data_IF_228562064762
#
_entry.id   IF_228562064762
#
_cell.length_a   1.000
_cell.length_b   1.000
_cell.length_c   1.000
_cell.angle_alpha   90.00
_cell.angle_beta   90.00
_cell.angle_gamma   90.00
#
_symmetry.space_group_name_H-M   'P 1'
#
loop_
_entity.id
_entity.type
_entity.pdbx_description
1 polymer ?
#
# COMPACT_ATOMS: atom_id res chain seq x y z
N UNK A 1 -17.43 -2.77 9.36
CA UNK A 1 -16.16 -3.32 9.42
C UNK A 1 -15.35 -2.12 10.07
N UNK A 2 -15.01 -1.40 11.59
CA UNK A 2 -14.47 -0.69 11.69
C UNK A 2 -12.86 -0.77 11.50
N UNK A 3 -12.45 -0.28 10.83
CA UNK A 3 -10.90 0.05 10.97
C UNK A 3 -9.91 0.60 12.06
N UNK A 4 -9.69 -0.82 12.91
CA UNK A 4 -8.84 -0.84 14.33
C UNK A 4 -7.69 0.36 14.35
N UNK A 5 -7.97 1.52 14.95
CA UNK A 5 -6.00 2.10 14.67
C UNK A 5 -5.55 1.65 16.09
N UNK A 6 -4.58 1.35 15.39
CA UNK A 6 -3.06 1.07 16.22
C UNK A 6 -2.90 2.55 17.33
N UNK A 7 -2.76 1.74 18.99
CA UNK A 7 -2.35 1.85 19.66
C UNK A 7 -0.66 2.41 19.27
N UNK A 8 -0.28 3.47 20.13
CA UNK A 8 1.56 4.06 19.84
C UNK A 8 1.55 3.18 20.27
N UNK A 9 1.66 2.14 21.46
CA UNK A 9 2.23 0.74 21.71
C UNK A 9 2.44 -0.31 20.69
N UNK A 10 1.06 -0.60 20.11
CA UNK A 10 1.41 -1.61 18.98
C UNK A 10 2.31 -0.91 17.57
N UNK A 11 2.13 0.30 17.25
CA UNK A 11 2.99 0.94 16.56
C UNK A 11 4.60 0.92 17.04
N UNK A 12 4.53 1.00 18.48
CA UNK A 12 6.30 1.06 18.53
C UNK A 12 6.70 -0.67 18.29
N UNK A 13 5.88 -1.66 18.96
CA UNK A 13 6.09 -3.14 18.74
C UNK A 13 6.64 -3.28 17.43
N UNK A 14 6.21 -2.79 16.83
CA UNK A 14 6.49 -2.90 15.16
C UNK A 14 8.09 -3.07 14.78
N UNK A 15 8.68 -1.71 15.82
CA UNK A 15 10.40 -1.91 15.54
C UNK A 15 11.31 -3.24 16.27
N UNK A 16 10.67 -4.04 16.60
CA UNK A 16 11.48 -5.29 17.17
C UNK A 16 11.81 -6.13 15.54
N UNK A 17 12.67 -6.43 15.38
CA UNK A 17 12.64 -6.89 14.31
C UNK A 17 12.32 -8.50 14.38
N UNK A 18 11.32 -9.37 13.79
CA UNK A 18 10.71 -10.45 13.34
C UNK A 18 12.26 -11.71 13.61
N UNK A 19 12.01 -13.09 14.47
CA UNK A 19 13.24 -13.92 14.49
C UNK A 19 13.06 -14.44 12.74
N UNK A 20 14.00 -14.91 12.83
CA UNK A 20 14.16 -16.07 11.50
C UNK A 20 15.04 -15.01 10.45
N UNK A 21 15.23 -15.52 9.35
CA UNK A 21 16.53 -15.08 8.26
C UNK A 21 15.37 -14.13 7.40
N UNK A 22 16.05 -13.04 6.93
CA UNK A 22 14.79 -12.19 6.02
C UNK A 22 14.71 -12.52 4.94
N UNK A 23 13.57 -13.10 4.33
CA UNK A 23 13.34 -13.33 2.60
C UNK A 23 13.45 -12.59 1.84
N UNK A 24 14.12 -11.21 2.30
CA UNK A 24 14.13 -10.67 0.69
C UNK A 24 15.32 -9.43 1.16
N UNK A 25 16.27 -9.28 0.33
CA UNK A 25 16.81 -7.91 0.55
C UNK A 25 16.60 -7.11 -0.80
N UNK A 26 16.22 -5.62 -0.06
CA UNK A 26 16.17 -4.88 -1.70
C UNK A 26 17.41 -3.35 -1.39
N UNK A 27 17.76 -2.85 -2.57
CA UNK A 27 18.64 -1.90 -2.48
C UNK A 27 17.87 -1.18 -3.26
N UNK A 28 18.01 0.53 -2.82
CA UNK A 28 16.77 1.06 -3.79
C UNK A 28 17.64 2.71 -3.91
N UNK A 29 18.83 2.38 -4.97
CA UNK A 29 20.03 3.67 -5.05
C UNK A 29 19.93 4.23 -5.97
N UNK A 30 18.89 3.90 -6.93
CA UNK A 30 18.33 4.92 -8.00
C UNK A 30 16.81 4.52 -8.41
N UNK A 31 16.30 5.34 -7.75
CA UNK A 31 14.96 5.40 -8.27
C UNK A 31 14.11 6.18 -8.72
N UNK A 32 12.68 5.83 -10.03
CA UNK A 32 11.86 7.00 -9.58
C UNK A 32 10.70 6.54 -9.26
N UNK A 33 10.10 7.67 -8.53
CA UNK A 33 8.36 7.22 -8.08
C UNK A 33 8.08 7.67 -9.17
N UNK A 34 6.60 7.48 -9.79
CA UNK A 34 5.79 8.51 -10.71
C UNK A 34 4.69 7.65 -10.24
N UNK A 35 3.47 8.88 -9.93
CA UNK A 35 2.30 8.64 -9.73
C UNK A 35 1.30 9.43 -10.94
N UNK A 36 0.42 8.55 -11.30
CA UNK A 36 -0.43 8.81 -12.47
C UNK A 36 -1.89 9.06 -12.21
N UNK A 37 -2.93 9.95 -12.39
CA UNK A 37 -4.65 9.90 -12.50
C UNK A 37 -5.06 8.74 -13.65
N UNK A 38 -6.09 8.06 -13.39
CA UNK A 38 -6.84 7.50 -14.17
C UNK A 38 -8.15 7.48 -13.45
N UNK A 39 -9.12 6.80 -14.57
CA UNK A 39 -10.55 7.15 -14.21
C UNK A 39 -10.47 5.37 -13.46
N UNK A 40 -11.17 5.46 -12.49
CA UNK A 40 -11.26 3.89 -11.76
C UNK A 40 -11.95 2.76 -12.63
N UNK A 41 -13.15 3.31 -13.13
CA UNK A 41 -13.64 2.40 -14.17
C UNK A 41 -12.91 1.78 -15.07
N UNK A 42 -11.54 2.19 -15.78
CA UNK A 42 -10.69 1.57 -16.72
C UNK A 42 -9.67 0.30 -15.42
N UNK A 43 -9.41 0.63 -13.94
CA UNK A 43 -8.76 -0.26 -13.45
C UNK A 43 -10.00 -1.21 -12.68
N UNK A 44 -11.02 -1.01 -12.78
CA UNK A 44 -12.34 -2.01 -11.99
C UNK A 44 -12.33 -3.23 -12.63
N UNK A 45 -12.16 -3.57 -14.19
CA UNK A 45 -11.82 -5.02 -14.47
C UNK A 45 -10.47 -5.82 -13.87
N UNK A 46 -9.52 -4.84 -13.73
CA UNK A 46 -8.04 -5.94 -13.38
C UNK A 46 -8.13 -6.01 -11.56
N UNK A 47 -9.30 -5.35 -10.75
CA UNK A 47 -9.17 -5.58 -9.68
C UNK A 47 -10.07 -6.69 -8.63
N UNK A 48 -9.73 -7.31 -8.10
CA UNK A 48 -10.45 -8.52 -7.17
C UNK A 48 -11.77 -7.42 -7.05
N UNK A 49 -13.05 -7.98 -7.44
CA UNK A 49 -14.31 -7.66 -6.74
C UNK A 49 -14.44 -7.37 -5.30
N UNK A 50 -14.07 -8.07 -4.13
CA UNK A 50 -13.65 -8.14 -2.52
C UNK A 50 -13.39 -6.79 -2.62
N UNK A 51 -12.27 -5.98 -3.26
CA UNK A 51 -11.68 -5.36 -3.20
C UNK A 51 -11.95 -3.68 -4.05
N UNK A 52 -11.90 -2.50 -2.68
CA UNK A 52 -12.34 -1.56 -3.01
C UNK A 52 -11.37 -0.66 -3.30
N UNK A 53 -11.72 0.44 -4.64
CA UNK A 53 -10.20 0.78 -5.26
C UNK A 53 -10.44 1.89 -4.38
N UNK A 54 -9.40 2.54 -3.78
CA UNK A 54 -9.67 3.86 -3.13
C UNK A 54 -8.97 4.92 -3.71
N UNK A 55 -9.87 5.83 -3.67
CA UNK A 55 -9.81 7.55 -4.55
C UNK A 55 -9.74 8.06 -4.04
N UNK A 56 -8.66 9.46 -4.43
CA UNK A 56 -8.66 10.63 -4.21
C UNK A 56 -8.60 11.94 -4.85
N UNK A 57 -9.63 12.72 -4.68
CA UNK A 57 -9.97 14.47 -5.37
C UNK A 57 -10.82 13.39 -6.42
N UNK A 58 -11.40 12.47 -5.97
CA UNK A 58 -12.76 11.34 -7.19
C UNK A 58 -12.02 10.49 -8.27
N UNK A 59 -10.33 10.41 -8.35
CA UNK A 59 -9.65 9.63 -9.00
C UNK A 59 -8.73 7.98 -8.38
N UNK A 60 -8.44 7.36 -9.10
CA UNK A 60 -7.95 6.40 -8.54
C UNK A 60 -5.97 7.09 -9.14
N UNK A 61 -5.44 6.23 -8.43
CA UNK A 61 -3.77 6.75 -8.67
C UNK A 61 -3.31 5.47 -8.80
N UNK A 62 -2.46 4.95 -9.71
CA UNK A 62 -1.02 4.13 -9.77
C UNK A 62 -0.17 4.59 -9.00
N UNK A 63 1.02 3.95 -8.44
CA UNK A 63 2.35 4.18 -7.92
C UNK A 63 2.93 3.18 -8.61
N UNK A 64 4.45 3.33 -9.09
CA UNK A 64 5.66 2.58 -9.61
C UNK A 64 6.45 3.48 -9.05
#
# INVERSE_FOLDING_TARGET
>A
MGIKQLTDLERLAIRERPGGRPIMHQDWGKLLFMHWRMDEKALRPLIPERLTIDTYDGSAWIAI
#
